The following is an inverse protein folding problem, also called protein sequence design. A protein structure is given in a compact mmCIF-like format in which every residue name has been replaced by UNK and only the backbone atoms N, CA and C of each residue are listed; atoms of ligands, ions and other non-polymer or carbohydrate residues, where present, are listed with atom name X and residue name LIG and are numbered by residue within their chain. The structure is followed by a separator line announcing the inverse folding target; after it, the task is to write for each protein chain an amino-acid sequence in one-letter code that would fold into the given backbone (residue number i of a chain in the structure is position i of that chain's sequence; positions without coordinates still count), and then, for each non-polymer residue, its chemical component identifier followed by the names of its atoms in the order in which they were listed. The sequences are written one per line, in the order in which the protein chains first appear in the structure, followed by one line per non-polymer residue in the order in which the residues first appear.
data_IF_406322003581
#
_entry.id   IF_406322003581
#
_cell.length_a   1.000
_cell.length_b   1.000
_cell.length_c   1.000
_cell.angle_alpha   90.00
_cell.angle_beta   90.00
_cell.angle_gamma   90.00
#
_symmetry.space_group_name_H-M   'P 1'
#
loop_
_entity.id
_entity.type
_entity.pdbx_description
1 polymer ?
#
# COMPACT_ATOMS: atom_id res chain seq x y z
N UNK A 1 2.69 34.56 21.18
CA UNK A 1 1.67 33.31 22.00
C UNK A 1 2.33 32.40 20.58
N UNK A 2 3.13 31.74 20.88
CA UNK A 2 3.09 30.48 19.48
C UNK A 2 1.77 29.34 19.70
N UNK A 3 0.93 29.56 18.71
CA UNK A 3 0.11 28.34 18.73
C UNK A 3 1.06 27.12 18.66
N UNK A 4 0.66 26.27 19.81
CA UNK A 4 1.27 24.95 19.41
C UNK A 4 0.11 24.00 18.29
N UNK A 5 1.35 23.52 17.66
CA UNK A 5 1.12 22.88 15.74
C UNK A 5 -0.17 21.97 16.77
N UNK A 6 -1.36 22.17 16.17
CA UNK A 6 -2.74 20.92 16.89
C UNK A 6 -2.40 19.83 16.19
N UNK A 7 -1.50 18.86 16.66
CA UNK A 7 -1.23 17.51 16.23
C UNK A 7 -2.24 16.62 15.66
N UNK A 8 -3.15 17.10 14.91
CA UNK A 8 -4.38 16.11 14.43
C UNK A 8 -3.69 14.62 14.62
N UNK A 9 -5.04 13.80 15.33
CA UNK A 9 -4.63 12.28 15.71
C UNK A 9 -4.17 11.60 14.38
N UNK A 10 -3.44 10.87 14.10
CA UNK A 10 -3.94 9.79 12.73
C UNK A 10 -5.00 9.12 13.06
N UNK A 11 -6.01 9.29 12.03
CA UNK A 11 -6.87 8.06 11.50
C UNK A 11 -6.42 7.27 10.86
N UNK A 12 -6.43 6.08 12.00
CA UNK A 12 -6.04 4.78 11.85
C UNK A 12 -7.48 4.01 11.19
N UNK A 13 -8.25 4.25 11.39
CA UNK A 13 -9.92 3.53 10.72
C UNK A 13 -9.72 3.99 9.89
N UNK A 14 -9.71 5.29 9.42
CA UNK A 14 -9.12 5.45 7.57
C UNK A 14 -8.38 5.07 6.65
N UNK A 15 -6.74 4.91 7.49
CA UNK A 15 -6.04 4.18 7.07
C UNK A 15 -5.89 2.68 7.06
N UNK A 16 -6.25 2.17 7.99
CA UNK A 16 -7.38 0.89 7.67
C UNK A 16 -8.18 0.56 6.68
N UNK A 17 -9.11 1.42 6.95
CA UNK A 17 -10.05 0.77 5.54
C UNK A 17 -9.46 0.89 4.60
N UNK A 18 -8.88 2.15 4.00
CA UNK A 18 -7.61 2.16 2.25
C UNK A 18 -6.99 1.20 2.60
N UNK A 19 -6.58 0.99 3.48
CA UNK A 19 -5.05 -0.21 3.31
C UNK A 19 -5.93 -1.46 2.92
N UNK A 20 -7.13 -1.90 3.39
CA UNK A 20 -8.12 -2.91 3.17
C UNK A 20 -8.37 -3.21 1.86
N UNK A 21 -8.81 -1.99 1.38
CA UNK A 21 -9.52 -2.16 0.16
C UNK A 21 -8.52 -2.00 -1.12
N UNK A 22 -6.96 -1.33 -0.98
CA UNK A 22 -5.92 -1.49 -1.76
C UNK A 22 -5.59 -3.02 -1.60
N UNK A 23 -5.57 -3.78 -0.21
CA UNK A 23 -4.71 -5.27 -0.13
C UNK A 23 -6.04 -5.82 -1.18
N UNK A 24 -7.32 -5.95 -1.10
CA UNK A 24 -8.27 -6.45 -1.83
C UNK A 24 -8.31 -6.23 -3.18
N UNK A 25 -8.15 -4.76 -3.53
CA UNK A 25 -7.24 -4.87 -5.34
C UNK A 25 -6.38 -5.28 -5.37
N UNK A 26 -5.56 -5.17 -5.17
CA UNK A 26 -3.66 -5.47 -4.89
C UNK A 26 -3.63 -7.07 -5.43
N UNK A 27 -4.03 -7.64 -4.19
CA UNK A 27 -4.16 -9.00 -4.07
C UNK A 27 -5.18 -9.89 -5.23
N UNK A 28 -6.28 -9.31 -5.66
CA UNK A 28 -7.01 -9.67 -6.79
C UNK A 28 -6.12 -9.51 -8.19
N UNK A 29 -5.46 -8.50 -8.41
CA UNK A 29 -4.86 -8.74 -9.75
C UNK A 29 -3.33 -9.46 -9.68
N UNK A 30 -3.18 -9.85 -8.31
CA UNK A 30 -1.64 -10.52 -7.77
C UNK A 30 -2.14 -12.26 -8.01
N UNK A 31 -3.61 -12.49 -7.55
CA UNK A 31 -3.98 -13.88 -7.53
C UNK A 31 -4.36 -13.97 -8.90
N UNK A 32 -5.06 -13.25 -9.98
CA UNK A 32 -5.39 -13.60 -11.55
C UNK A 32 -4.15 -13.53 -12.14
N UNK A 33 -2.69 -12.78 -11.63
CA UNK A 33 -1.49 -13.09 -12.44
C UNK A 33 -1.36 -14.15 -12.37
N UNK A 34 -1.14 -15.12 -10.71
CA UNK A 34 -1.17 -16.61 -10.96
C UNK A 34 -1.65 -17.42 -11.18
N UNK A 35 -3.19 -17.10 -11.65
CA UNK A 35 -4.00 -17.89 -12.39
C UNK A 35 -3.70 -18.07 -13.90
N UNK A 36 -3.45 -16.87 -14.20
CA UNK A 36 -2.89 -16.49 -15.33
C UNK A 36 -1.90 -17.21 -16.11
N UNK A 37 -0.65 -16.86 -15.30
CA UNK A 37 0.69 -17.93 -14.79
C UNK A 37 0.41 -19.34 -15.34
N UNK A 38 -0.70 -20.28 -14.23
CA UNK A 38 -0.61 -21.28 -13.87
C UNK A 38 -1.22 -21.97 -15.21
N UNK A 39 -2.22 -21.37 -16.27
CA UNK A 39 -3.15 -21.88 -17.40
C UNK A 39 -1.70 -21.70 -18.51
N UNK A 40 -0.86 -20.56 -18.40
CA UNK A 40 0.19 -20.59 -19.41
C UNK A 40 1.18 -21.58 -19.53
N UNK A 41 1.54 -22.29 -18.26
CA UNK A 41 2.00 -23.43 -17.92
C UNK A 41 1.03 -24.81 -18.13
N UNK A 42 0.09 -24.64 -18.67
CA UNK A 42 -0.90 -26.04 -19.31
C UNK A 42 -1.41 -26.55 -17.30
N UNK A 43 -1.56 -25.67 -16.33
CA UNK A 43 -2.28 -26.19 -15.41
C UNK A 43 -3.53 -25.82 -15.62
N UNK A 44 -4.61 -26.27 -14.63
CA UNK A 44 -5.74 -25.52 -14.04
C UNK A 44 -5.62 -24.05 -13.53
N UNK A 45 -6.45 -22.97 -13.91
CA UNK A 45 -6.34 -21.92 -13.42
C UNK A 45 -6.68 -21.48 -12.04
N UNK A 46 -7.34 -22.48 -11.36
CA UNK A 46 -7.87 -22.46 -9.70
C UNK A 46 -6.59 -23.54 -8.70
N UNK A 47 -5.60 -23.53 -9.63
CA UNK A 47 -4.07 -24.75 -8.81
C UNK A 47 -3.25 -23.66 -8.06
N UNK A 48 -3.37 -21.88 -8.18
CA UNK A 48 -2.83 -21.42 -7.10
C UNK A 48 -3.83 -21.40 -5.35
N UNK A 49 -5.12 -21.30 -5.98
CA UNK A 49 -5.75 -21.71 -4.56
C UNK A 49 -5.49 -22.69 -3.66
N UNK A 50 -5.42 -23.82 -5.21
CA UNK A 50 -4.92 -25.43 -3.78
C UNK A 50 -3.54 -25.37 -3.03
N UNK A 51 -2.68 -24.61 -3.75
CA UNK A 51 -1.44 -23.93 -3.02
C UNK A 51 -1.64 -23.29 -1.67
N UNK A 52 -2.34 -22.17 -1.96
CA UNK A 52 -2.32 -21.12 -0.84
C UNK A 52 -3.43 -22.11 0.25
N UNK A 53 -4.43 -22.87 0.11
CA UNK A 53 -5.28 -23.67 1.26
C UNK A 53 -3.98 -24.64 1.82
N UNK A 54 -2.80 -25.08 1.34
CA UNK A 54 -1.84 -25.48 2.27
C UNK A 54 -1.72 -24.61 3.36
N UNK A 55 -1.78 -23.10 3.47
CA UNK A 55 -1.50 -22.09 4.61
C UNK A 55 -2.13 -22.23 5.63
N UNK A 56 -3.68 -22.74 5.71
CA UNK A 56 -4.46 -23.14 6.46
C UNK A 56 -4.27 -24.00 7.33
N UNK A 57 -4.08 -25.48 6.45
CA UNK A 57 -3.56 -27.09 7.13
C UNK A 57 -2.46 -26.75 7.49
N UNK A 58 -1.15 -26.14 7.32
CA UNK A 58 0.01 -26.26 7.86
C UNK A 58 0.36 -27.76 6.77
N UNK A 59 0.57 -27.55 5.87
CA UNK A 59 0.45 -28.53 4.97
C UNK A 59 1.32 -28.11 3.84
N UNK A 60 2.57 -29.55 3.20
CA UNK A 60 3.19 -29.27 1.76
C UNK A 60 2.43 -29.79 0.52
N UNK A 61 1.14 -30.59 0.77
CA UNK A 61 0.47 -30.89 -0.20
C UNK A 61 -0.94 -30.46 -0.42
N UNK A 62 -0.61 -29.98 -1.68
CA UNK A 62 -2.16 -29.18 -2.03
C UNK A 62 -3.00 -30.21 -2.14
N UNK A 63 -4.13 -30.25 -2.20
CA UNK A 63 -5.29 -31.15 -2.47
C UNK A 63 -6.21 -30.43 -3.38
N UNK A 64 -6.35 -30.88 -4.96
CA UNK A 64 -7.09 -31.10 -6.11
C UNK A 64 -9.49 -31.02 -5.76
N UNK A 65 -9.18 -30.18 -4.95
CA UNK A 65 -10.89 -30.31 -4.62
C UNK A 65 -11.43 -29.12 -4.58
N UNK A 66 -13.02 -28.94 -4.66
CA UNK A 66 -13.74 -27.65 -4.38
C UNK A 66 -13.59 -26.99 -3.16
N UNK A 67 -13.50 -27.55 -1.99
CA UNK A 67 -13.01 -27.23 -0.66
C UNK A 67 -12.09 -26.30 -0.42
N UNK A 68 -10.98 -26.81 -1.04
CA UNK A 68 -9.39 -26.84 -0.78
C UNK A 68 -9.33 -25.23 -1.99
N UNK A 69 -10.11 -25.37 -2.90
CA UNK A 69 -10.35 -24.01 -3.46
C UNK A 69 -11.06 -22.55 -3.25
N UNK A 70 -11.97 -22.86 -2.09
CA UNK A 70 -12.77 -21.75 -1.89
C UNK A 70 -11.74 -21.58 -0.54
N UNK A 71 -11.18 -22.58 -0.07
CA UNK A 71 -10.21 -22.47 1.24
C UNK A 71 -9.19 -21.22 1.08
N UNK A 72 -8.53 -21.68 0.25
CA UNK A 72 -7.51 -20.75 -0.36
C UNK A 72 -7.71 -19.69 -1.01
N UNK A 73 -9.00 -19.53 -1.74
CA UNK A 73 -9.51 -17.90 -1.65
C UNK A 73 -9.72 -17.15 -0.57
N UNK A 74 -10.21 -17.97 0.39
CA UNK A 74 -10.42 -17.80 1.98
C UNK A 74 -9.79 -16.53 2.44
N UNK A 75 -8.51 -17.53 2.46
CA UNK A 75 -6.90 -17.21 3.15
C UNK A 75 -5.96 -16.13 1.99
N UNK A 76 -6.20 -16.39 0.93
CA UNK A 76 -6.10 -15.00 -0.08
C UNK A 76 -6.25 -13.90 0.41
N UNK A 77 -7.87 -13.63 0.29
CA UNK A 77 -8.61 -12.38 0.67
C UNK A 77 -7.93 -11.87 1.82
N UNK A 78 -7.70 -12.82 3.05
CA UNK A 78 -7.68 -12.70 4.41
C UNK A 78 -6.31 -12.04 4.60
N UNK A 79 -5.38 -12.67 3.76
CA UNK A 79 -3.84 -12.22 3.67
C UNK A 79 -3.55 -10.71 2.91
N UNK A 80 -4.23 -10.97 1.89
CA UNK A 80 -4.39 -9.57 1.12
C UNK A 80 -4.98 -8.12 1.91
N UNK A 81 -6.01 -8.64 2.55
CA UNK A 81 -6.29 -7.13 3.68
C UNK A 81 -5.59 -7.42 4.71
N UNK A 82 -4.78 -8.38 4.73
CA UNK A 82 -4.12 -8.05 6.63
C UNK A 82 -2.85 -7.13 6.12
N UNK A 83 -2.36 -7.62 4.26
CA UNK A 83 -1.05 -6.93 3.71
C UNK A 83 -1.04 -5.55 3.36
N UNK A 84 -2.26 -5.24 2.70
CA UNK A 84 -3.10 -3.77 2.77
C UNK A 84 -2.95 -2.75 3.62
N UNK A 85 -3.46 -3.47 4.89
CA UNK A 85 -3.56 -2.72 5.85
C UNK A 85 -2.02 -2.16 6.90
N UNK A 86 -1.37 -3.38 6.86
CA UNK A 86 -0.35 -3.32 7.05
C UNK A 86 0.59 -2.54 6.27
N UNK A 87 0.68 -2.12 4.67
CA UNK A 87 1.24 -1.33 4.31
C UNK A 87 0.63 0.54 4.74
N UNK A 88 -0.57 -0.17 4.49
CA UNK A 88 -0.80 1.33 5.17
C UNK A 88 -0.42 1.97 6.57
N UNK A 89 -0.75 0.93 7.81
CA UNK A 89 -0.33 1.67 9.23
C UNK A 89 1.39 1.79 8.80
N UNK A 90 1.82 0.57 8.64
CA UNK A 90 3.59 0.52 8.90
C UNK A 90 4.21 1.52 8.14
N UNK A 91 3.77 1.92 6.45
CA UNK A 91 4.53 2.42 6.22
C UNK A 91 3.83 4.41 5.45
N UNK A 92 3.02 4.07 5.26
CA UNK A 92 1.82 4.98 4.72
C UNK A 92 2.21 6.70 5.28
N UNK A 93 2.34 6.08 6.53
CA UNK A 93 3.40 7.30 7.59
C UNK A 93 4.47 8.06 7.03
N UNK A 94 5.41 7.43 7.03
CA UNK A 94 6.78 8.01 6.46
C UNK A 94 7.07 8.08 5.44
N UNK A 95 5.98 8.02 4.46
CA UNK A 95 6.22 8.05 2.92
C UNK A 95 5.73 9.22 2.63
N UNK A 96 6.44 10.62 2.84
CA UNK A 96 5.95 11.96 2.78
C UNK A 96 5.50 12.37 1.06
N UNK A 97 6.37 12.14 -0.31
CA UNK A 97 5.83 12.40 -1.80
C UNK A 97 5.80 10.79 -2.86
N UNK A 98 4.91 11.06 -3.57
CA UNK A 98 4.83 9.76 -4.84
C UNK A 98 5.87 9.53 -5.16
N UNK A 99 6.99 9.84 -5.02
CA UNK A 99 8.23 8.97 -5.48
C UNK A 99 8.59 7.93 -3.90
N UNK A 100 8.26 8.42 -3.18
CA UNK A 100 8.70 7.79 -2.22
C UNK A 100 7.58 6.73 -1.97
N UNK A 101 6.19 6.73 -2.57
CA UNK A 101 5.44 5.82 -2.35
C UNK A 101 5.79 4.87 -3.53
N UNK A 102 5.56 4.61 -4.26
CA UNK A 102 5.84 3.98 -5.37
C UNK A 102 7.24 3.50 -4.76
N UNK A 103 8.48 3.50 -4.29
CA UNK A 103 9.62 3.02 -4.01
C UNK A 103 9.48 2.11 -2.50
N UNK A 104 8.39 3.13 -1.85
CA UNK A 104 8.37 1.97 -0.34
C UNK A 104 7.28 0.62 -0.82
N UNK A 105 6.57 0.99 -1.61
CA UNK A 105 5.69 0.30 -2.33
C UNK A 105 5.87 -1.00 -3.06
N UNK A 106 6.81 -0.64 -3.97
CA UNK A 106 7.79 -1.75 -4.43
C UNK A 106 9.03 -2.28 -3.59
N UNK A 107 9.33 -1.94 -2.35
CA UNK A 107 10.16 -2.69 -1.56
C UNK A 107 9.44 -3.10 -0.33
N UNK A 108 7.99 -3.21 -0.10
CA UNK A 108 7.22 -3.55 0.42
C UNK A 108 6.67 -5.54 -0.12
N UNK A 109 6.43 -5.14 -1.51
CA UNK A 109 5.85 -6.08 -1.91
C UNK A 109 7.02 -7.14 -1.87
N UNK A 110 8.28 -6.86 -2.32
CA UNK A 110 9.54 -7.82 -2.43
C UNK A 110 9.96 -8.15 -0.80
N UNK A 111 9.57 -7.09 -0.03
CA UNK A 111 9.44 -7.78 1.46
C UNK A 111 8.59 -8.97 1.72
N UNK A 112 7.56 -8.69 1.12
CA UNK A 112 6.24 -9.72 1.27
C UNK A 112 6.67 -11.12 0.32
N UNK A 113 7.35 -11.24 -1.07
CA UNK A 113 8.27 -12.22 -1.30
C UNK A 113 9.01 -12.68 -0.69
N UNK A 114 10.01 -11.96 0.00
CA UNK A 114 11.05 -12.60 1.41
C UNK A 114 10.09 -13.27 2.34
N UNK A 115 9.69 -12.86 2.98
CA UNK A 115 9.03 -13.62 4.15
C UNK A 115 7.97 -14.33 3.39
N UNK A 116 7.07 -14.41 2.61
CA UNK A 116 6.37 -15.47 1.76
C UNK A 116 6.77 -16.87 1.24
N UNK A 117 7.83 -16.44 0.71
CA UNK A 117 8.62 -17.76 0.13
C UNK A 117 10.12 -17.85 0.40
N UNK A 118 10.73 -17.12 0.68
CA UNK A 118 12.12 -17.36 1.36
C UNK A 118 11.85 -17.51 2.77
N UNK A 119 11.22 -16.80 3.89
CA UNK A 119 11.35 -17.53 5.02
C UNK A 119 10.09 -18.43 5.59
N UNK A 120 9.14 -18.15 5.08
CA UNK A 120 7.82 -19.25 5.41
C UNK A 120 7.91 -20.37 4.55
N UNK A 121 8.23 -19.92 3.03
CA UNK A 121 7.75 -21.23 2.41
C UNK A 121 9.05 -21.98 2.10
N UNK A 122 9.87 -21.73 3.16
CA UNK A 122 11.41 -22.81 3.22
C UNK A 122 11.35 -23.32 4.80
N UNK A 123 10.45 -22.51 5.52
CA UNK A 123 10.89 -23.52 6.92
C UNK A 123 9.63 -24.00 7.83
N UNK A 124 7.88 -23.68 6.93
CA UNK A 124 7.24 -23.84 7.49
C UNK A 124 6.44 -24.57 6.15
N UNK A 125 6.60 -24.35 4.88
CA UNK A 125 5.44 -24.55 4.05
C UNK A 125 6.41 -24.54 2.50
N UNK A 126 7.31 -25.92 2.32
CA UNK A 126 7.85 -25.97 1.73
C UNK A 126 7.74 -26.23 -0.07
N UNK A 127 6.59 -26.81 -0.20
CA UNK A 127 5.96 -27.18 -1.21
C UNK A 127 6.07 -25.21 -2.42
N UNK A 128 5.47 -23.95 -1.23
CA UNK A 128 6.11 -23.09 -1.69
C UNK A 128 7.56 -22.71 -2.65
N UNK A 129 8.12 -23.55 -2.24
CA UNK A 129 10.22 -23.33 -3.05
C UNK A 129 10.47 -24.93 -3.47
N UNK A 130 9.71 -25.56 -3.32
CA UNK A 130 9.58 -26.99 -4.47
C UNK A 130 9.72 -26.67 -6.02
N UNK A 131 10.07 -27.65 -6.65
CA UNK A 131 10.41 -27.63 -8.13
C UNK A 131 8.31 -27.96 -8.74
N UNK A 132 7.97 -28.30 -8.05
CA UNK A 132 6.58 -28.31 -8.03
C UNK A 132 5.43 -27.29 -7.49
N UNK A 133 5.83 -26.43 -7.08
CA UNK A 133 5.28 -25.28 -6.35
C UNK A 133 5.80 -24.05 -7.27
N UNK A 134 5.05 -22.88 -6.76
CA UNK A 134 5.30 -21.58 -8.06
C UNK A 134 6.36 -21.23 -7.89
N UNK A 135 6.43 -20.89 -9.17
CA UNK A 135 7.78 -20.25 -9.76
C UNK A 135 8.79 -19.09 -8.83
N UNK A 136 9.59 -19.16 -8.29
CA UNK A 136 10.03 -17.89 -8.13
C UNK A 136 10.59 -16.94 -8.52
N UNK A 137 11.10 -16.93 -9.69
CA UNK A 137 10.93 -15.62 -10.55
C UNK A 137 9.75 -15.17 -10.77
N UNK A 138 9.21 -15.82 -11.38
CA UNK A 138 7.78 -15.02 -11.47
C UNK A 138 6.95 -14.45 -10.04
N UNK A 139 7.05 -15.30 -8.54
CA UNK A 139 6.37 -14.99 -7.52
C UNK A 139 7.82 -13.48 -7.12
N UNK A 140 8.42 -13.40 -7.24
CA UNK A 140 9.83 -12.35 -6.83
C UNK A 140 9.43 -10.95 -7.63
N UNK A 141 8.65 -11.40 -9.13
CA UNK A 141 8.42 -10.13 -9.69
C UNK A 141 7.05 -9.26 -9.35
N UNK A 142 5.81 -10.28 -9.37
CA UNK A 142 4.65 -10.01 -9.10
C UNK A 142 4.02 -9.63 -8.00
N UNK A 143 4.90 -9.75 -6.97
CA UNK A 143 4.73 -9.47 -5.50
C UNK A 143 4.99 -7.64 -5.32
N UNK A 144 6.26 -7.11 -6.33
CA UNK A 144 6.56 -5.77 -6.41
C UNK A 144 6.00 -5.40 -7.09
N UNK A 145 5.65 -5.78 -8.43
CA UNK A 145 5.42 -5.22 -9.83
C UNK A 145 3.88 -5.21 -9.82
N UNK A 146 2.68 -5.82 -9.24
CA UNK A 146 1.52 -6.29 -9.25
C UNK A 146 1.17 -5.78 -7.63
N UNK A 147 1.44 -6.72 -6.47
CA UNK A 147 1.18 -6.44 -5.42
C UNK A 147 1.24 -4.59 -5.14
N UNK A 148 2.30 -5.32 -4.66
CA UNK A 148 2.80 -3.19 -4.55
C UNK A 148 2.76 -2.00 -5.19
N UNK A 149 3.30 -2.22 -6.68
CA UNK A 149 2.32 -0.93 -7.60
C UNK A 149 0.72 -1.33 -7.12
N UNK A 150 0.15 -1.90 -7.26
CA UNK A 150 -1.57 -1.42 -6.93
C UNK A 150 -1.56 -1.06 -5.84
N UNK A 151 -0.97 -0.54 -4.90
CA UNK A 151 -1.25 0.08 -3.61
C UNK A 151 -1.15 1.94 -3.56
N UNK A 152 -0.60 1.83 -4.67
CA UNK A 152 0.05 3.19 -4.71
C UNK A 152 -1.24 4.01 -5.14
N UNK A 153 -2.19 4.02 -6.02
CA UNK A 153 -3.13 4.62 -6.45
C UNK A 153 -4.14 5.19 -5.68
N UNK A 154 -3.84 4.23 -3.92
CA UNK A 154 -4.82 3.90 -2.76
C UNK A 154 -4.43 5.58 -2.01
N UNK A 155 -3.06 5.54 -2.14
CA UNK A 155 -2.33 6.37 -1.20
C UNK A 155 -1.75 8.27 -1.97
N UNK A 156 -2.02 8.66 -3.41
CA UNK A 156 -1.30 9.54 -3.82
C UNK A 156 -2.23 10.55 -3.67
N UNK A 157 -2.99 10.97 -3.11
CA UNK A 157 -4.14 12.07 -2.48
C UNK A 157 -3.53 12.46 -0.65
N UNK A 158 -2.86 11.48 -0.84
CA UNK A 158 -2.44 12.36 1.14
C UNK A 158 -0.50 12.43 0.96
N UNK A 159 0.00 11.70 0.14
CA UNK A 159 1.52 12.46 -0.42
C UNK A 159 1.50 13.89 -0.94
N UNK A 160 0.77 14.33 -1.60
CA UNK A 160 0.62 15.42 -2.05
C UNK A 160 0.18 16.77 -0.98
N UNK A 161 -0.79 16.77 0.07
CA UNK A 161 -1.28 16.99 1.06
C UNK A 161 -0.31 17.60 2.26
N UNK A 162 1.02 16.14 2.09
CA UNK A 162 1.95 16.53 3.11
C UNK A 162 3.14 17.44 2.73
N UNK A 163 3.40 17.21 0.79
CA UNK A 163 4.30 18.56 0.03
C UNK A 163 3.94 19.78 0.17
N UNK A 164 2.00 19.79 0.33
CA UNK A 164 1.79 21.77 0.98
C UNK A 164 2.32 21.86 1.61
N UNK A 165 2.34 21.03 2.81
CA UNK A 165 2.58 21.65 4.37
C UNK A 165 3.86 21.54 4.42
N UNK A 166 4.77 21.19 3.59
CA UNK A 166 5.93 21.25 4.11
C UNK A 166 6.98 22.24 3.31
N UNK A 167 6.08 23.10 2.17
CA UNK A 167 6.18 24.37 1.50
C UNK A 167 6.72 25.26 2.08
N UNK A 168 7.64 26.58 2.07
CA UNK A 168 8.44 27.51 3.28
C UNK A 168 6.37 27.86 2.77
N UNK A 169 6.12 28.83 3.72
CA UNK A 169 5.16 29.89 3.35
C UNK A 169 5.59 31.37 3.17
N UNK A 170 6.01 31.67 1.76
CA UNK A 170 6.50 33.13 1.72
C UNK A 170 5.35 33.92 2.92
N UNK A 171 5.84 35.01 3.72
CA UNK A 171 5.31 35.89 4.56
C UNK A 171 4.45 36.65 3.55
N UNK A 172 3.15 36.96 3.72
CA UNK A 172 2.73 38.11 2.54
C UNK A 172 3.80 39.32 2.74
N UNK A 173 4.25 39.50 0.86
CA UNK A 173 4.88 40.72 1.70
C UNK A 173 3.98 41.92 1.99
N UNK A 174 5.06 42.16 3.27
CA UNK A 174 4.77 43.28 3.61
C UNK A 174 5.31 44.24 3.07
N UNK A 175 4.55 44.81 2.51
CA UNK A 175 4.32 46.23 1.42
C UNK A 175 3.67 47.27 1.22
N UNK A 176 2.44 47.12 1.89
CA UNK A 176 1.72 48.26 1.60
C UNK A 176 0.75 48.94 2.82
N UNK A 177 1.44 48.75 3.72
CA UNK A 177 1.04 49.65 5.15
C UNK A 177 1.51 50.51 5.41
N UNK A 178 1.88 51.89 4.27
CA UNK A 178 2.07 53.63 4.10
C UNK A 178 1.62 54.25 3.56
N UNK A 179 -0.26 54.28 3.04
CA UNK A 179 -0.58 55.67 2.66
C UNK A 179 -1.91 55.96 3.32
N UNK A 180 -1.43 56.72 4.48
CA UNK A 180 -2.69 57.55 5.46
C UNK A 180 -2.58 59.03 4.74
N UNK A 181 -4.02 59.64 4.50
CA UNK A 181 -4.35 60.67 3.96
C UNK A 181 -3.63 61.62 5.11
N UNK A 182 -2.96 62.89 4.82
CA UNK A 182 -2.47 63.74 5.78
C UNK A 182 -3.45 64.80 6.11
N UNK A 183 -4.57 65.09 6.80
CA UNK A 183 -5.78 66.06 7.00
C UNK A 183 -5.07 66.98 7.16
N UNK A 184 -5.00 67.93 6.17
CA UNK A 184 -4.66 69.44 6.39
C UNK A 184 -5.61 69.93 7.40
N UNK A 185 -5.81 70.66 8.50
CA UNK A 185 -6.70 72.17 8.50
C UNK A 185 -6.52 72.96 8.02
N UNK A 186 -7.60 73.76 7.29
CA UNK A 186 -6.85 74.99 6.30
C UNK A 186 -7.76 76.28 8.02
N UNK A 187 -7.13 77.01 7.84
CA UNK A 187 -7.31 78.25 8.70
C UNK A 187 -8.34 79.10 8.76
N UNK A 188 -8.98 79.03 10.01
CA UNK A 188 -10.29 79.85 9.99
C UNK A 188 -10.07 81.16 10.03
N UNK A 189 -10.85 82.06 10.06
CA UNK A 189 -11.27 83.55 9.75
C UNK A 189 -10.72 84.85 8.98
N UNK A 190 -11.38 85.79 9.16
CA UNK A 190 -12.41 86.41 9.45
C UNK A 190 -13.53 86.70 8.09
#
# INVERSE_FOLDING_TARGET
MISEPELRPLDVGGLLTRGAAAGLFAGTGFLLANMWYAVSQGAPGISPLYAISTVFHASDTPVANANEAILGLTVHVGLSLAFGMGFALLLVPLLRNAATLVVGALVYGLALYVLNFQILGRTVFEFFTSPQGPDQLFEGLIHPLIFGLLLVPFFLGRSTENMRRDEPRTPPADGDQHRRPTNRPGPTEP
#
